data_IF_724664203188
#
_entry.id   IF_724664203188
#
_cell.length_a   1.000
_cell.length_b   1.000
_cell.length_c   1.000
_cell.angle_alpha   90.00
_cell.angle_beta   90.00
_cell.angle_gamma   90.00
#
_symmetry.space_group_name_H-M   'P 1'
#
loop_
_entity.id
_entity.type
_entity.pdbx_description
1 polymer ?
#
# COMPACT_ATOMS: atom_id res chain seq x y z
N UNK A 1 14.84 -20.02 -2.35
CA UNK A 1 15.33 -18.94 -2.80
C UNK A 1 13.78 -17.72 -2.89
N UNK A 2 12.85 -18.23 -4.08
CA UNK A 2 11.73 -17.59 -4.23
C UNK A 2 10.63 -17.18 -3.18
N UNK A 3 10.36 -18.69 -2.37
CA UNK A 3 9.98 -17.94 -0.95
C UNK A 3 10.49 -16.96 0.01
N UNK A 4 11.56 -17.09 0.06
CA UNK A 4 12.41 -15.67 1.15
C UNK A 4 11.96 -14.56 0.55
N UNK A 5 11.58 -14.38 -1.20
CA UNK A 5 12.00 -12.48 -1.58
C UNK A 5 10.05 -12.63 -1.93
N UNK A 6 9.40 -13.40 -1.78
CA UNK A 6 7.91 -13.44 -1.62
C UNK A 6 7.69 -13.01 -0.62
N UNK A 7 7.95 -13.25 0.63
CA UNK A 7 7.80 -13.52 1.58
C UNK A 7 8.38 -12.06 2.82
N UNK A 8 9.33 -11.67 2.23
CA UNK A 8 9.94 -10.56 2.63
C UNK A 8 9.45 -9.02 1.61
N UNK A 9 8.55 -9.01 0.36
CA UNK A 9 7.95 -8.25 0.02
C UNK A 9 6.33 -7.98 1.00
N UNK A 10 6.11 -9.64 1.40
CA UNK A 10 4.58 -9.19 1.66
C UNK A 10 4.88 -8.47 3.27
N UNK A 11 6.10 -8.48 4.13
CA UNK A 11 5.92 -8.02 5.03
C UNK A 11 6.47 -6.78 5.00
N UNK A 12 6.98 -6.29 3.99
CA UNK A 12 7.61 -4.40 4.05
C UNK A 12 6.34 -4.09 3.50
N UNK A 13 5.46 -4.35 2.67
CA UNK A 13 4.24 -3.83 2.41
C UNK A 13 2.74 -4.35 3.51
N UNK A 14 3.57 -4.97 4.35
CA UNK A 14 1.96 -5.01 5.46
C UNK A 14 2.35 -3.77 6.54
N UNK A 15 3.97 -3.80 6.58
CA UNK A 15 4.28 -2.25 7.56
C UNK A 15 4.36 -0.89 6.92
N UNK A 16 4.22 -1.34 5.51
CA UNK A 16 4.20 0.03 5.12
C UNK A 16 2.50 0.40 4.99
N UNK A 17 1.86 -0.65 4.80
CA UNK A 17 -0.21 -0.30 5.06
C UNK A 17 -0.13 -0.39 7.20
N UNK A 18 0.33 -0.92 7.22
CA UNK A 18 0.78 -0.14 9.18
C UNK A 18 0.58 1.20 9.27
N UNK A 19 1.55 1.68 9.00
CA UNK A 19 2.39 3.06 8.90
C UNK A 19 1.38 3.64 8.48
N UNK A 20 0.49 3.55 7.23
CA UNK A 20 -0.28 4.24 6.66
C UNK A 20 -1.87 4.49 7.71
N UNK A 21 -1.95 3.70 8.36
CA UNK A 21 -3.28 3.17 9.00
C UNK A 21 -2.73 3.48 10.00
N UNK A 22 -1.84 3.57 10.84
CA UNK A 22 -1.06 4.56 12.11
C UNK A 22 -1.33 6.12 12.00
N UNK A 23 -0.85 6.54 10.78
CA UNK A 23 -1.22 7.76 10.60
C UNK A 23 -2.50 8.12 10.50
N UNK A 24 -3.39 7.07 9.44
CA UNK A 24 -4.60 7.89 9.59
C UNK A 24 -5.52 8.00 11.32
N UNK A 25 -4.98 7.15 12.10
CA UNK A 25 -5.45 6.82 13.42
C UNK A 25 -4.99 8.25 14.31
N UNK A 26 -3.50 8.40 14.26
CA UNK A 26 -3.18 9.92 14.91
C UNK A 26 -3.66 10.96 14.32
N UNK A 27 -4.31 10.89 12.89
CA UNK A 27 -4.99 12.01 12.33
C UNK A 27 -6.73 12.08 12.92
N UNK A 28 -7.28 11.03 13.08
CA UNK A 28 -8.17 10.84 13.46
C UNK A 28 -8.22 11.61 15.11
N UNK A 29 -7.19 11.21 16.01
CA UNK A 29 -7.13 11.72 16.99
C UNK A 29 -7.08 13.09 17.31
N UNK A 30 -6.10 13.11 16.17
CA UNK A 30 -5.84 14.69 16.52
C UNK A 30 -7.13 15.83 16.18
N UNK A 31 -7.99 15.55 15.85
CA UNK A 31 -9.43 15.91 15.42
C UNK A 31 -10.23 16.19 17.03
N UNK A 32 -9.96 15.64 17.95
CA UNK A 32 -10.61 15.34 19.18
C UNK A 32 -9.56 15.93 20.27
N UNK A 33 -8.44 15.89 20.44
CA UNK A 33 -7.26 16.27 21.05
C UNK A 33 -5.67 16.54 20.70
N UNK A 34 -5.59 18.08 20.98
CA UNK A 34 -4.45 18.61 20.55
C UNK A 34 -3.21 17.54 20.54
N UNK A 35 -2.90 16.61 19.65
CA UNK A 35 -1.63 16.23 20.06
C UNK A 35 -0.56 16.48 18.44
N UNK A 36 0.92 16.43 18.91
CA UNK A 36 2.20 16.78 18.63
C UNK A 36 1.68 15.74 16.92
N UNK A 37 1.54 16.10 15.98
CA UNK A 37 1.38 15.58 14.66
C UNK A 37 2.70 15.41 14.07
N UNK A 38 3.43 13.94 13.76
CA UNK A 38 4.83 14.15 13.00
C UNK A 38 4.70 14.59 11.97
N UNK A 39 5.78 15.06 11.38
CA UNK A 39 6.35 15.30 9.91
C UNK A 39 5.82 14.58 8.85
N UNK A 40 4.75 14.68 8.30
CA UNK A 40 3.70 13.89 7.59
C UNK A 40 5.21 13.92 6.00
N UNK A 41 5.72 14.69 5.76
CA UNK A 41 6.65 14.48 4.38
C UNK A 41 7.72 13.26 4.38
N UNK A 42 8.36 13.25 6.33
CA UNK A 42 8.93 12.68 6.51
C UNK A 42 8.44 10.75 6.49
N UNK A 43 6.98 10.55 6.97
CA UNK A 43 6.37 9.73 6.73
C UNK A 43 5.87 8.75 5.33
N UNK A 44 5.66 10.29 4.39
CA UNK A 44 5.47 10.06 3.31
C UNK A 44 6.36 9.54 2.51
N UNK A 45 7.89 9.92 2.94
CA UNK A 45 8.75 9.27 2.16
C UNK A 45 9.05 7.96 2.11
N UNK A 46 9.24 7.77 3.88
CA UNK A 46 9.06 6.59 4.18
C UNK A 46 8.03 5.16 3.49
N UNK A 47 6.94 5.84 3.24
CA UNK A 47 5.91 4.65 2.53
C UNK A 47 6.32 4.68 1.46
N UNK A 48 6.94 5.65 0.63
CA UNK A 48 7.15 5.43 -0.61
C UNK A 48 8.31 4.49 -1.09
N UNK A 49 9.64 4.32 0.10
CA UNK A 49 10.17 4.05 -0.18
C UNK A 49 10.33 2.47 0.58
N UNK A 50 9.11 1.91 0.92
CA UNK A 50 8.43 0.54 1.27
C UNK A 50 8.22 0.09 0.19
N UNK A 51 7.26 0.74 -0.45
CA UNK A 51 6.58 0.54 -1.69
C UNK A 51 7.47 0.06 -2.78
N UNK A 52 8.86 1.19 -2.95
CA UNK A 52 9.64 0.73 -4.09
C UNK A 52 10.21 -0.73 -3.64
N UNK A 53 10.65 -0.55 -2.74
CA UNK A 53 11.60 -1.97 -1.98
C UNK A 53 11.11 -3.42 -2.44
N UNK A 54 9.52 -2.81 -1.84
CA UNK A 54 8.80 -4.26 -1.81
C UNK A 54 8.31 -4.57 -3.53
N UNK A 55 8.20 -3.99 -4.53
CA UNK A 55 8.26 -4.31 -5.77
C UNK A 55 9.56 -4.51 -6.03
N UNK A 56 10.44 -4.08 -5.46
CA UNK A 56 11.61 -4.59 -6.20
C UNK A 56 12.04 -6.16 -5.73
N UNK A 57 11.68 -6.59 -4.85
CA UNK A 57 11.91 -8.22 -4.18
C UNK A 57 10.82 -8.45 -4.79
N UNK A 58 9.33 -8.04 -5.02
CA UNK A 58 8.36 -8.77 -6.13
C UNK A 58 9.42 -9.52 -7.95
N UNK A 59 9.82 -8.38 -8.26
CA UNK A 59 10.53 -8.42 -9.70
C UNK A 59 11.49 -9.14 -9.12
N UNK A 60 12.88 -9.18 -8.16
CA UNK A 60 13.58 -10.30 -8.10
C UNK A 60 12.68 -11.68 -7.83
N UNK A 61 11.44 -11.77 -6.88
CA UNK A 61 10.70 -13.14 -7.05
C UNK A 61 10.59 -13.66 -8.23
N UNK A 62 10.01 -12.86 -9.48
CA UNK A 62 9.41 -13.64 -10.64
C UNK A 62 10.61 -13.62 -11.24
N UNK A 63 12.08 -12.94 -11.80
CA UNK A 63 12.99 -13.53 -11.67
C UNK A 63 13.22 -14.73 -11.63
N UNK A 64 13.40 -15.01 -10.19
CA UNK A 64 13.47 -16.51 -9.87
C UNK A 64 12.64 -17.49 -10.17
N UNK A 65 11.45 -17.10 -10.60
CA UNK A 65 10.57 -18.06 -10.78
C UNK A 65 10.63 -18.15 -11.98
N UNK A 66 10.69 -17.33 -13.32
CA UNK A 66 11.27 -17.19 -14.77
C UNK A 66 12.09 -18.94 -14.88
N UNK A 67 13.08 -18.95 -14.26
CA UNK A 67 14.04 -19.55 -13.96
C UNK A 67 13.73 -21.57 -13.91
N UNK A 68 12.55 -21.80 -13.24
CA UNK A 68 12.34 -23.06 -13.11
C UNK A 68 11.69 -23.46 -14.00
N UNK A 69 11.06 -25.04 -13.88
CA UNK A 69 10.39 -25.66 -14.67
C UNK A 69 9.04 -25.40 -15.28
N UNK A 70 8.84 -25.62 -16.41
CA UNK A 70 6.99 -25.11 -16.76
C UNK A 70 6.20 -25.14 -15.94
N UNK A 71 5.93 -26.19 -15.51
CA UNK A 71 4.82 -27.15 -14.40
C UNK A 71 4.99 -25.70 -13.18
N UNK A 72 5.77 -25.51 -12.39
CA UNK A 72 6.21 -24.60 -11.38
C UNK A 72 6.19 -23.21 -11.32
N UNK A 73 6.16 -22.82 -12.80
CA UNK A 73 6.41 -21.65 -13.13
C UNK A 73 5.10 -21.08 -13.20
N UNK A 74 4.17 -21.54 -13.98
CA UNK A 74 2.68 -21.25 -13.98
C UNK A 74 1.88 -21.52 -12.77
N UNK A 75 2.14 -22.19 -11.72
CA UNK A 75 1.64 -22.22 -10.42
C UNK A 75 2.73 -21.00 -9.76
N UNK A 76 3.54 -20.95 -9.64
CA UNK A 76 4.01 -19.60 -8.81
C UNK A 76 3.93 -18.28 -9.42
N UNK A 77 3.72 -17.73 -10.89
CA UNK A 77 2.88 -17.06 -10.97
C UNK A 77 1.88 -16.67 -10.96
N UNK A 78 0.95 -17.99 -10.96
CA UNK A 78 -0.39 -17.48 -10.48
C UNK A 78 -0.70 -16.82 -8.91
N UNK A 79 0.58 -17.34 -8.10
CA UNK A 79 0.54 -17.08 -6.43
C UNK A 79 1.12 -15.79 -6.52
N UNK A 80 1.99 -15.38 -7.41
CA UNK A 80 2.45 -14.05 -7.17
C UNK A 80 0.93 -12.93 -7.73
N UNK A 81 0.50 -13.22 -8.83
CA UNK A 81 -0.20 -12.24 -9.41
C UNK A 81 -1.61 -12.63 -8.30
N UNK A 82 -2.15 -13.58 -7.68
CA UNK A 82 -3.06 -13.18 -6.36
C UNK A 82 -2.21 -12.32 -5.00
N UNK A 83 -1.17 -12.35 -4.75
CA UNK A 83 -0.41 -11.55 -3.73
C UNK A 83 -0.13 -10.41 -4.39
N UNK A 84 -0.35 -9.72 -5.86
CA UNK A 84 -0.13 -8.57 -5.67
C UNK A 84 -1.93 -7.87 -6.41
N UNK A 85 -2.93 -8.77 -6.40
CA UNK A 85 -4.10 -8.60 -6.60
C UNK A 85 -4.48 -8.06 -4.84
N UNK A 86 -4.51 -9.33 -4.22
CA UNK A 86 -4.49 -8.68 -2.64
C UNK A 86 -3.87 -7.81 -1.99
N UNK A 87 -2.78 -7.01 -2.18
CA UNK A 87 -1.82 -5.75 -2.26
C UNK A 87 -2.92 -4.74 -2.55
N UNK A 88 -3.00 -4.85 -4.27
CA UNK A 88 -3.80 -3.66 -4.87
C UNK A 88 -5.25 -3.37 -4.19
N UNK A 89 -5.85 -3.91 -3.99
CA UNK A 89 -7.19 -4.37 -3.27
C UNK A 89 -7.64 -3.87 -1.65
N UNK A 90 -6.27 -3.97 -0.91
CA UNK A 90 -5.87 -3.42 0.36
C UNK A 90 -5.77 -1.68 0.19
N UNK A 91 -4.54 -1.33 -1.15
CA UNK A 91 -4.29 -0.31 -1.22
C UNK A 91 -5.68 0.91 -1.17
N UNK A 92 -6.30 0.14 -2.29
CA UNK A 92 -7.95 0.92 -3.06
C UNK A 92 -8.90 0.61 -1.80
N UNK A 93 -8.86 0.16 -0.54
CA UNK A 93 -9.90 0.32 0.62
C UNK A 93 -9.26 1.61 1.56
N UNK A 94 -8.04 1.28 1.59
CA UNK A 94 -7.25 2.85 1.99
C UNK A 94 -7.29 3.71 1.66
N UNK A 95 -7.28 4.17 -0.12
CA UNK A 95 -7.77 5.53 -0.60
C UNK A 95 -9.06 5.72 -0.47
N UNK A 96 -9.90 4.79 -0.37
CA UNK A 96 -11.54 4.85 -0.04
C UNK A 96 -11.47 5.52 1.38
N UNK A 97 -10.98 5.08 2.26
CA UNK A 97 -10.62 5.61 3.66
C UNK A 97 -10.43 6.72 3.65
N UNK A 98 -9.29 7.32 2.67
CA UNK A 98 -8.68 8.58 3.07
C UNK A 98 -9.64 9.69 2.39
N UNK A 99 -10.94 9.09 1.48
CA UNK A 99 -11.87 9.89 0.76
C UNK A 99 -12.73 10.00 1.69
N UNK A 100 -13.39 9.45 2.47
CA UNK A 100 -14.46 9.22 3.21
C UNK A 100 -14.33 10.06 4.55
N UNK A 101 -13.20 10.15 5.09
CA UNK A 101 -12.49 10.59 6.23
C UNK A 101 -12.97 12.04 6.77
N UNK A 102 -12.09 13.21 5.00
CA UNK A 102 -12.45 14.00 5.14
C UNK A 102 -13.99 14.67 5.39
N UNK A 103 -14.85 14.13 4.66
CA UNK A 103 -16.36 14.14 4.72
C UNK A 103 -17.12 13.83 6.34
N UNK A 104 -16.40 12.95 6.51
CA UNK A 104 -16.72 12.39 8.29
C UNK A 104 -16.73 13.95 9.17
N UNK A 105 -15.34 13.99 8.77
CA UNK A 105 -14.52 15.67 9.59
C UNK A 105 -15.21 16.98 9.36
N UNK A 106 -15.70 17.04 8.21
CA UNK A 106 -16.31 18.13 7.69
C UNK A 106 -18.07 18.13 8.44
N UNK A 107 -18.83 17.13 8.60
CA UNK A 107 -19.88 16.92 9.10
C UNK A 107 -19.84 17.06 10.31
N UNK A 108 -18.77 17.09 11.02
CA UNK A 108 -18.91 16.78 12.66
C UNK A 108 -18.50 18.17 13.43
N UNK A 109 -18.02 19.09 12.35
CA UNK A 109 -17.78 20.70 12.39
C UNK A 109 -16.18 20.87 12.79
N UNK A 110 -15.46 19.91 12.95
CA UNK A 110 -13.63 19.94 13.04
C UNK A 110 -12.48 20.25 12.26
N UNK A 111 -13.04 20.80 10.90
CA UNK A 111 -12.34 20.90 9.83
C UNK A 111 -10.85 21.55 9.99
N UNK A 112 -10.02 21.09 10.40
CA UNK A 112 -8.38 22.04 9.98
C UNK A 112 -8.11 21.92 8.59
N UNK A 113 -7.82 23.05 8.31
CA UNK A 113 -7.70 23.08 6.95
C UNK A 113 -5.99 22.41 6.56
N UNK A 114 -5.23 21.90 7.82
CA UNK A 114 -3.88 21.27 7.56
C UNK A 114 -3.81 20.20 7.18
N UNK A 115 -4.56 19.86 8.28
CA UNK A 115 -4.98 17.60 7.69
C UNK A 115 -5.75 17.30 6.39
N UNK A 116 -6.02 18.64 5.04
CA UNK A 116 -6.17 18.01 4.34
C UNK A 116 -4.84 18.30 2.73
N UNK A 117 -3.81 18.60 3.48
CA UNK A 117 -2.83 18.50 2.17
C UNK A 117 -1.82 16.85 2.34
N UNK A 118 -1.66 16.23 3.84
CA UNK A 118 -1.76 14.84 3.85
C UNK A 118 -2.39 13.68 3.57
N UNK A 119 -3.88 14.55 3.30
CA UNK A 119 -5.13 13.43 3.13
C UNK A 119 -4.85 13.07 1.75
N UNK A 120 -4.55 14.17 1.18
CA UNK A 120 -4.74 14.27 -0.44
C UNK A 120 -3.81 13.22 -0.95
N UNK A 121 -2.31 13.84 -0.29
CA UNK A 121 -0.71 12.74 -0.67
C UNK A 121 -1.01 11.60 -0.71
N UNK A 122 -1.64 10.86 0.57
CA UNK A 122 -1.70 9.54 1.42
C UNK A 122 -2.70 8.98 0.00
N UNK A 123 -4.28 9.69 -0.02
CA UNK A 123 -5.04 9.28 -1.11
C UNK A 123 -4.63 8.75 -2.55
N UNK A 124 -4.00 9.76 -2.89
CA UNK A 124 -2.93 9.60 -4.19
C UNK A 124 -1.91 8.32 -4.64
N UNK A 125 -1.52 8.27 -3.56
CA UNK A 125 -0.39 7.57 -3.12
C UNK A 125 -1.06 6.14 -3.14
N UNK A 126 -1.97 5.59 -2.10
CA UNK A 126 -2.81 4.51 -2.00
C UNK A 126 -3.66 3.91 -3.18
N UNK A 127 -4.13 5.20 -4.41
CA UNK A 127 -4.90 4.93 -5.35
C UNK A 127 -3.64 4.34 -6.40
N UNK A 128 -2.22 4.93 -6.32
CA UNK A 128 -1.26 4.70 -7.18
C UNK A 128 -0.89 3.40 -7.32
N UNK A 129 -0.74 2.65 -5.63
CA UNK A 129 -0.09 1.67 -5.42
C UNK A 129 -1.18 0.44 -5.85
N UNK A 130 -2.22 0.85 -5.40
CA UNK A 130 -3.50 0.27 -5.72
C UNK A 130 -3.55 -0.36 -7.57
N UNK A 131 -3.19 0.48 -8.23
CA UNK A 131 -3.48 0.59 -9.48
C UNK A 131 -2.11 -0.09 -10.52
N UNK A 132 -1.29 -0.17 -9.56
CA UNK A 132 0.02 -0.42 -9.94
C UNK A 132 0.12 -1.99 -9.63
N UNK A 133 -0.38 -2.07 -8.83
CA UNK A 133 -0.82 -3.96 -8.48
C UNK A 133 -1.73 -4.39 -8.98
N UNK A 134 -2.80 -3.96 -8.93
CA UNK A 134 -3.82 -4.78 -9.89
C UNK A 134 -3.14 -4.41 -11.12
N UNK A 135 -2.55 -3.69 -12.05
CA UNK A 135 -1.85 -4.35 -13.13
C UNK A 135 -1.01 -5.03 -13.54
N UNK A 136 -0.17 -5.36 -12.58
CA UNK A 136 0.83 -6.21 -12.29
C UNK A 136 0.08 -7.58 -12.12
N UNK A 137 -1.04 -7.78 -11.28
CA UNK A 137 -2.04 -9.01 -10.71
C UNK A 137 -2.56 -9.04 -12.34
N UNK A 138 -2.71 -8.21 -12.86
CA UNK A 138 -3.42 -8.33 -14.20
C UNK A 138 -2.69 -9.45 -15.50
N UNK A 139 -1.40 -9.15 -15.57
CA UNK A 139 -0.39 -9.35 -16.38
C UNK A 139 0.19 -10.42 -16.13
N UNK A 140 0.34 -10.84 -14.60
CA UNK A 140 0.87 -11.90 -14.52
C UNK A 140 -0.11 -13.27 -14.68
N UNK A 141 -1.38 -12.80 -14.45
CA UNK A 141 -2.75 -13.76 -14.32
C UNK A 141 -2.57 -14.46 -16.13
N UNK A 142 -2.53 -16.26 -15.62
CA UNK A 142 -2.16 -16.76 -16.75
C UNK A 142 -3.68 -17.95 -16.50
N UNK A 143 -3.88 -17.20 -17.97
CA UNK A 143 -5.53 -18.14 -18.22
C UNK A 143 -5.39 -19.73 -19.10
#
# INVERSE_FOLDING_TARGET
MFSLFYNLAKIINFINASAVIALLVMIIVSLFKPVKLPNYDDIYDYVKRCFMVSLIFMFASWLVVSAQDETSIFKMYSTIAGGFRDMGMFWFVVAITYMITPFVISIAGNGREELRKPFNLFRNHAFIMGAICALISFLLKID
#
